data_IF_349639143902
#
_entry.id   IF_349639143902
#
_cell.length_a   1.000
_cell.length_b   1.000
_cell.length_c   1.000
_cell.angle_alpha   90.00
_cell.angle_beta   90.00
_cell.angle_gamma   90.00
#
_symmetry.space_group_name_H-M   'P 1'
#
loop_
_entity.id
_entity.type
_entity.pdbx_description
1 polymer ?
#
# COMPACT_ATOMS: atom_id res chain seq x y z
N UNK A 1 15.89 10.50 -11.80
CA UNK A 1 16.70 9.91 -10.78
C UNK A 1 16.62 8.50 -10.81
N UNK A 2 17.57 7.48 -10.91
CA UNK A 2 17.72 6.12 -11.10
C UNK A 2 16.86 5.51 -10.37
N UNK A 3 16.48 4.30 -10.58
CA UNK A 3 15.81 3.53 -9.69
C UNK A 3 16.45 2.53 -8.80
N UNK A 4 16.39 2.74 -7.34
CA UNK A 4 17.39 2.26 -7.01
C UNK A 4 16.58 0.89 -7.05
N UNK A 5 17.57 -0.47 -6.56
CA UNK A 5 16.89 -1.74 -6.28
C UNK A 5 16.30 -1.84 -5.69
N UNK A 6 16.09 -1.25 -4.63
CA UNK A 6 14.92 -1.01 -3.16
C UNK A 6 13.69 -0.83 -3.93
N UNK A 7 13.57 0.12 -4.78
CA UNK A 7 12.32 0.71 -5.68
C UNK A 7 11.62 -1.10 -6.30
N UNK A 8 12.29 -1.56 -6.88
CA UNK A 8 11.89 -2.80 -7.35
C UNK A 8 11.24 -3.88 -5.97
N UNK A 9 12.32 -3.87 -4.74
CA UNK A 9 12.34 -4.97 -3.83
C UNK A 9 10.56 -4.44 -3.30
N UNK A 10 10.37 -3.15 -3.51
CA UNK A 10 9.10 -2.55 -2.46
C UNK A 10 8.25 -3.34 -3.22
N UNK A 11 7.89 -3.77 -4.61
CA UNK A 11 7.06 -4.21 -5.31
C UNK A 11 6.05 -6.07 -4.73
N UNK A 12 7.49 -6.43 -4.29
CA UNK A 12 7.58 -8.04 -3.46
C UNK A 12 7.30 -7.37 -1.69
N UNK A 13 8.35 -6.97 -0.96
CA UNK A 13 8.54 -6.78 0.45
C UNK A 13 7.30 -6.06 0.61
N UNK A 14 6.53 -5.17 0.22
CA UNK A 14 5.17 -4.54 0.63
C UNK A 14 3.99 -5.46 0.56
N UNK A 15 3.97 -6.58 -0.39
CA UNK A 15 2.74 -7.57 -0.09
C UNK A 15 3.26 -8.61 1.33
N UNK A 16 4.54 -9.01 1.09
CA UNK A 16 5.00 -9.85 1.79
C UNK A 16 5.14 -9.47 3.33
N UNK A 17 5.52 -8.33 3.73
CA UNK A 17 5.07 -7.92 5.10
C UNK A 17 3.74 -7.59 5.50
N UNK A 18 2.70 -7.59 4.42
CA UNK A 18 1.27 -7.41 4.38
C UNK A 18 1.00 -9.09 5.26
N UNK A 19 1.34 -9.94 4.60
CA UNK A 19 1.52 -11.64 4.51
C UNK A 19 1.86 -11.66 5.97
N UNK A 20 3.02 -11.26 5.89
CA UNK A 20 3.57 -11.39 7.47
C UNK A 20 3.09 -11.29 8.92
N UNK A 21 1.90 -9.79 8.75
CA UNK A 21 1.30 -9.13 9.18
C UNK A 21 0.18 -10.13 9.76
N UNK A 22 -0.50 -10.61 8.84
CA UNK A 22 -1.49 -11.21 8.82
C UNK A 22 -1.61 -13.00 9.39
N UNK A 23 -0.02 -13.15 9.38
CA UNK A 23 0.42 -14.77 9.82
C UNK A 23 0.46 -14.04 11.54
N UNK A 24 1.15 -13.01 12.02
CA UNK A 24 1.50 -13.07 13.25
C UNK A 24 0.23 -12.56 13.55
N UNK A 25 -0.94 -11.91 13.26
CA UNK A 25 -2.32 -11.77 14.20
C UNK A 25 -3.16 -12.55 13.97
N UNK A 26 -2.93 -14.07 13.24
CA UNK A 26 -3.85 -15.18 13.35
C UNK A 26 -2.92 -16.04 14.90
N UNK A 27 -1.89 -15.82 15.24
CA UNK A 27 -0.66 -16.36 16.16
C UNK A 27 -1.48 -15.64 17.54
N UNK A 28 -2.09 -14.30 17.34
CA UNK A 28 -2.22 -13.12 18.96
C UNK A 28 -3.93 -13.58 18.95
N UNK A 29 -4.59 -14.73 19.29
CA UNK A 29 -5.54 -14.53 19.67
C UNK A 29 -6.68 -13.66 21.01
N UNK A 30 -5.56 -13.16 21.43
CA UNK A 30 -5.86 -11.79 22.60
C UNK A 30 -5.88 -10.53 22.00
N UNK A 31 -5.21 -10.53 20.78
CA UNK A 31 -5.12 -8.98 19.88
C UNK A 31 -4.94 -8.01 20.87
N UNK A 32 -4.18 -8.13 22.10
CA UNK A 32 -3.88 -7.19 22.73
C UNK A 32 -2.64 -6.71 22.97
N UNK A 33 -2.09 -5.83 23.79
CA UNK A 33 -0.71 -4.81 24.08
C UNK A 33 0.18 -6.41 23.92
N UNK A 34 1.31 -5.70 23.46
CA UNK A 34 2.85 -7.09 23.08
C UNK A 34 3.21 -7.11 22.04
N UNK A 35 4.36 -8.24 22.09
CA UNK A 35 5.23 -8.52 21.35
C UNK A 35 4.63 -8.83 20.09
N UNK A 36 3.69 -9.73 19.91
CA UNK A 36 3.05 -9.96 18.67
C UNK A 36 2.45 -9.17 18.07
N UNK A 37 1.60 -8.33 18.93
CA UNK A 37 1.07 -6.89 18.56
C UNK A 37 1.64 -5.74 17.33
N UNK A 38 3.24 -5.71 18.48
CA UNK A 38 3.64 -4.52 17.87
C UNK A 38 4.89 -5.28 16.52
N UNK A 39 5.18 -6.24 16.40
CA UNK A 39 6.22 -6.96 15.28
C UNK A 39 4.53 -6.78 14.36
N UNK A 40 3.74 -6.85 14.41
CA UNK A 40 2.43 -7.52 13.17
C UNK A 40 2.36 -6.43 12.86
N UNK A 41 2.53 -5.00 13.87
CA UNK A 41 2.05 -3.10 13.07
C UNK A 41 3.39 -2.81 12.51
N UNK A 42 4.88 -3.28 13.06
CA UNK A 42 5.57 -2.77 12.19
C UNK A 42 5.82 -3.53 11.00
N UNK A 43 5.41 -4.57 10.78
CA UNK A 43 5.16 -5.59 9.62
C UNK A 43 3.93 -4.87 8.90
N UNK A 44 3.04 -3.84 9.15
CA UNK A 44 2.11 -3.55 8.81
C UNK A 44 2.34 -2.40 8.11
N UNK A 45 3.20 -1.39 9.08
CA UNK A 45 4.05 0.14 8.96
C UNK A 45 5.04 -0.35 7.79
N UNK A 46 5.78 -1.51 7.34
CA UNK A 46 6.57 -0.86 6.73
C UNK A 46 5.84 -1.78 5.46
N UNK A 47 4.92 -2.31 5.27
CA UNK A 47 4.14 -2.87 4.17
C UNK A 47 3.67 -1.80 3.00
N UNK A 48 2.81 -0.63 4.34
CA UNK A 48 2.49 0.36 3.54
C UNK A 48 3.44 1.62 3.60
N UNK A 49 4.46 1.70 3.76
CA UNK A 49 5.83 2.36 3.19
C UNK A 49 6.63 1.74 2.20
N UNK A 50 6.50 0.33 1.95
CA UNK A 50 6.97 -0.14 0.47
C UNK A 50 5.78 0.37 -0.62
N UNK A 51 4.27 0.68 -0.29
CA UNK A 51 3.64 1.11 -1.51
C UNK A 51 3.97 2.60 -1.59
N UNK A 52 4.82 3.31 -1.15
CA UNK A 52 5.24 4.58 -1.82
C UNK A 52 5.48 4.33 -3.01
N UNK A 53 6.86 3.71 -2.86
CA UNK A 53 7.86 3.25 -4.34
C UNK A 53 6.87 2.67 -5.30
N UNK A 54 6.18 1.79 -4.54
CA UNK A 54 4.88 1.46 -5.83
C UNK A 54 4.05 2.14 -6.80
N UNK A 55 3.66 2.65 -5.89
CA UNK A 55 2.49 4.23 -6.45
C UNK A 55 3.33 5.02 -7.01
N UNK A 56 4.49 5.68 -6.61
CA UNK A 56 5.27 6.55 -7.50
C UNK A 56 5.71 5.81 -8.88
N UNK A 57 6.05 4.58 -8.97
CA UNK A 57 6.34 3.48 -10.18
C UNK A 57 5.37 3.44 -11.01
N UNK A 58 4.44 2.98 -10.57
CA UNK A 58 3.19 3.19 -11.24
C UNK A 58 2.24 4.02 -11.79
N UNK A 59 2.13 5.35 -10.61
CA UNK A 59 2.14 6.41 -12.29
C UNK A 59 3.08 6.84 -13.40
N UNK A 60 4.29 7.31 -12.97
CA UNK A 60 5.43 6.79 -13.70
C UNK A 60 5.21 6.15 -15.17
N UNK A 61 5.05 4.86 -15.01
CA UNK A 61 4.22 4.10 -16.06
C UNK A 61 3.39 4.51 -16.46
N UNK A 62 2.24 4.69 -15.78
CA UNK A 62 0.90 5.54 -16.30
C UNK A 62 0.80 6.73 -17.36
N UNK A 63 1.56 7.69 -16.78
CA UNK A 63 2.10 8.81 -17.58
C UNK A 63 2.91 8.63 -18.89
N UNK A 64 3.70 7.51 -18.79
CA UNK A 64 4.50 7.45 -20.19
C UNK A 64 3.82 7.42 -21.34
N UNK A 65 4.36 8.80 -21.88
CA UNK A 65 3.75 8.61 -23.26
C UNK A 65 1.81 8.92 -23.73
N UNK A 66 2.01 9.70 -22.74
CA UNK A 66 0.61 10.26 -22.97
C UNK A 66 0.10 11.54 -22.52
N UNK A 67 -0.46 12.25 -23.62
CA UNK A 67 -0.62 13.64 -23.35
C UNK A 67 -1.06 14.29 -22.10
N UNK A 68 -1.58 15.09 -21.95
CA UNK A 68 -2.38 16.46 -20.83
C UNK A 68 -2.99 15.17 -19.80
N UNK A 69 -4.56 15.17 -19.95
CA UNK A 69 -5.28 14.61 -19.73
C UNK A 69 -5.18 13.04 -18.82
N UNK A 70 -4.09 12.52 -19.66
CA UNK A 70 -3.30 11.18 -18.91
C UNK A 70 -2.72 11.17 -17.79
N UNK A 71 -1.51 12.40 -18.38
CA UNK A 71 -0.71 12.54 -17.27
C UNK A 71 -0.95 12.85 -16.00
N UNK A 72 -2.32 13.74 -15.98
CA UNK A 72 -3.26 14.55 -15.20
C UNK A 72 -3.90 13.17 -14.14
N UNK A 73 -4.53 11.95 -14.96
CA UNK A 73 -5.07 11.35 -14.30
C UNK A 73 -4.36 10.27 -13.40
N UNK A 74 -3.13 10.24 -14.10
CA UNK A 74 -2.21 9.08 -13.50
C UNK A 74 -1.52 10.10 -12.17
N UNK A 75 -1.60 11.34 -11.83
CA UNK A 75 -1.05 12.25 -10.68
C UNK A 75 -2.18 12.05 -9.98
N UNK A 76 -3.48 11.98 -10.35
CA UNK A 76 -4.49 12.07 -9.13
C UNK A 76 -4.60 10.56 -8.62
N UNK A 77 -4.92 9.36 -9.30
CA UNK A 77 -4.29 8.16 -8.86
C UNK A 77 -3.10 8.43 -8.02
N UNK A 78 -2.19 8.85 -7.75
CA UNK A 78 -1.36 8.86 -7.26
C UNK A 78 -1.05 9.69 -5.95
N UNK A 79 -1.58 10.94 -5.93
CA UNK A 79 -2.37 11.58 -4.94
C UNK A 79 -2.99 10.89 -3.62
N UNK A 80 -4.15 10.37 -4.41
CA UNK A 80 -5.11 10.05 -3.86
C UNK A 80 -4.46 8.94 -3.20
N UNK A 81 -4.22 7.72 -3.98
CA UNK A 81 -2.81 6.51 -2.86
C UNK A 81 -1.88 7.30 -2.09
N UNK A 82 -1.56 7.92 -2.02
CA UNK A 82 -0.23 8.79 -1.13
C UNK A 82 -1.15 9.65 0.20
N UNK A 83 -1.91 10.39 -0.30
CA UNK A 83 -3.04 11.09 0.82
C UNK A 83 -3.50 9.55 1.96
N UNK A 84 -4.14 8.51 0.94
CA UNK A 84 -4.64 7.55 1.94
C UNK A 84 -3.06 6.49 2.44
N UNK A 85 -2.40 6.60 1.84
CA UNK A 85 -0.88 5.67 2.65
C UNK A 85 -0.43 6.90 3.77
N UNK A 86 -0.59 8.13 3.74
CA UNK A 86 -0.70 8.95 4.92
C UNK A 86 -1.25 8.42 6.32
N UNK A 87 -3.07 8.36 6.12
CA UNK A 87 -4.20 7.78 6.93
C UNK A 87 -3.38 6.45 7.49
N UNK A 88 -2.84 5.64 6.87
CA UNK A 88 -2.78 4.49 7.02
C UNK A 88 -1.11 4.34 7.68
N UNK A 89 -0.27 5.00 7.98
CA UNK A 89 0.71 5.22 8.62
C UNK A 89 0.09 5.74 10.17
N UNK A 90 -0.52 6.78 9.74
CA UNK A 90 -1.05 7.27 10.82
C UNK A 90 -1.88 6.32 11.75
N UNK A 91 -2.36 5.48 11.01
CA UNK A 91 -3.32 4.38 12.00
C UNK A 91 -2.09 3.63 12.57
N UNK A 92 -1.20 2.67 12.04
CA UNK A 92 -0.42 2.33 12.48
C UNK A 92 0.72 2.34 13.22
N UNK A 93 0.83 4.40 13.40
CA UNK A 93 1.52 5.02 14.59
C UNK A 93 0.60 5.24 15.84
N UNK A 94 -0.45 5.03 15.96
CA UNK A 94 -1.44 5.33 17.03
C UNK A 94 -1.63 3.71 17.33
N UNK A 95 -1.30 2.79 16.46
CA UNK A 95 -1.76 1.33 17.25
C UNK A 95 -0.66 0.89 17.83
N UNK A 96 0.74 1.40 17.45
CA UNK A 96 2.12 0.85 18.13
C UNK A 96 2.27 1.95 19.24
N UNK A 97 1.91 2.91 19.25
CA UNK A 97 1.98 3.75 20.37
C UNK A 97 0.67 3.37 21.88
N UNK A 98 -0.37 3.07 21.07
CA UNK A 98 -1.16 2.34 22.24
C UNK A 98 -0.76 0.56 22.65
N UNK A 99 -0.26 -0.01 21.99
CA UNK A 99 0.38 -1.20 21.95
C UNK A 99 1.55 -1.27 22.97
N UNK A 100 2.06 -0.19 22.77
CA UNK A 100 3.58 0.39 23.51
C UNK A 100 3.08 1.01 25.26
N UNK A 101 2.19 1.38 25.06
CA UNK A 101 1.60 2.34 26.26
C UNK A 101 0.67 1.80 27.30
N UNK A 102 -0.27 0.50 26.80
CA UNK A 102 -0.74 -0.27 27.37
C UNK A 102 0.08 -1.63 28.13
N UNK A 103 -0.69 -1.60 29.42
CA UNK A 103 -0.44 -3.11 30.17
C UNK A 103 -1.08 -3.71 29.99
N UNK A 104 -2.29 -3.89 28.93
CA UNK A 104 -3.36 -4.99 28.78
C UNK A 104 -4.06 -4.68 28.17
N UNK A 105 -5.63 -5.30 27.91
CA UNK A 105 -6.44 -4.95 26.58
C UNK A 105 -6.96 -3.87 27.04
N UNK A 106 -7.23 -3.96 28.27
CA UNK A 106 -8.86 -3.03 28.55
C UNK A 106 -8.08 -1.53 28.54
N UNK A 107 -6.65 -1.15 29.17
CA UNK A 107 -6.05 0.12 28.97
C UNK A 107 -5.92 0.59 27.38
N UNK A 108 -5.70 -0.40 26.59
CA UNK A 108 -5.65 -0.53 25.24
C UNK A 108 -6.55 0.25 24.72
N UNK A 109 -7.80 -0.42 24.83
CA UNK A 109 -9.31 0.03 24.55
C UNK A 109 -9.23 1.40 24.90
N UNK A 110 -9.06 1.80 26.10
CA UNK A 110 -9.43 3.86 26.58
C UNK A 110 -8.54 4.02 25.98
N UNK A 111 -7.48 4.00 25.78
CA UNK A 111 -6.37 4.70 24.48
C UNK A 111 -7.01 4.80 23.35
N UNK A 112 -7.29 4.02 22.84
CA UNK A 112 -8.33 3.61 21.31
C UNK A 112 -9.87 4.98 21.66
N UNK A 113 -10.62 4.63 22.59
CA UNK A 113 -11.30 5.39 22.61
C UNK A 113 -10.98 6.92 22.92
N UNK A 114 -10.15 6.86 23.32
CA UNK A 114 -9.87 8.84 23.63
C UNK A 114 -9.04 9.20 22.11
N UNK A 115 -8.57 8.45 21.97
CA UNK A 115 -8.32 9.07 20.45
C UNK A 115 -9.07 8.76 19.29
N UNK A 116 -9.72 7.85 19.35
CA UNK A 116 -11.01 8.23 18.10
C UNK A 116 -11.89 9.07 18.71
N UNK A 117 -12.16 10.00 19.89
CA UNK A 117 -13.26 10.55 20.24
C UNK A 117 -13.18 12.37 19.55
N UNK A 118 -11.99 12.17 19.45
CA UNK A 118 -11.16 13.39 18.82
C UNK A 118 -11.95 13.44 17.40
N UNK A 119 -12.50 15.31 17.24
CA UNK A 119 -13.36 14.80 15.81
C UNK A 119 -12.35 15.14 14.64
N UNK A 120 -12.92 13.61 13.80
CA UNK A 120 -12.06 13.76 12.40
C UNK A 120 -11.61 12.55 12.67
N UNK A 121 -10.73 12.02 13.62
CA UNK A 121 -9.96 10.91 13.57
C UNK A 121 -10.38 9.47 12.90
N UNK A 122 -11.89 8.95 13.31
CA UNK A 122 -12.67 8.15 13.12
C UNK A 122 -12.55 7.74 11.42
N UNK A 123 -13.17 9.03 11.04
CA UNK A 123 -13.10 9.08 9.98
C UNK A 123 -11.84 9.23 8.48
N UNK A 124 -10.85 10.16 9.30
CA UNK A 124 -10.07 10.29 7.98
C UNK A 124 -8.89 9.38 8.77
N UNK A 125 -8.32 8.64 9.61
CA UNK A 125 -7.66 7.60 9.73
C UNK A 125 -8.02 6.17 9.97
N UNK A 126 -9.52 5.92 10.31
CA UNK A 126 -9.43 4.63 10.37
C UNK A 126 -10.55 4.41 9.95
N UNK A 127 -11.55 5.09 9.05
CA UNK A 127 -12.29 4.65 7.60
C UNK A 127 -12.20 4.85 6.38
N UNK A 128 -12.30 6.78 5.95
CA UNK A 128 -12.61 7.16 4.58
C UNK A 128 -10.92 7.29 4.48
N UNK A 129 -10.39 7.75 5.18
CA UNK A 129 -8.55 8.08 4.74
C UNK A 129 -8.21 6.85 4.24
N UNK A 130 -7.86 5.43 4.61
CA UNK A 130 -7.29 4.33 4.28
C UNK A 130 -8.31 3.73 2.86
N UNK A 131 -9.37 4.18 3.05
CA UNK A 131 -9.68 3.54 1.53
C UNK A 131 -9.37 4.09 0.31
N UNK A 132 -8.83 5.92 0.46
CA UNK A 132 -7.86 6.99 -0.28
C UNK A 132 -6.58 6.13 -1.02
N UNK A 133 -6.51 5.02 -0.16
CA UNK A 133 -5.41 4.27 -0.95
C UNK A 133 -4.98 3.44 -1.91
N UNK A 134 -6.08 2.41 -1.35
CA UNK A 134 -6.69 1.37 -2.38
C UNK A 134 -7.66 2.23 -3.81
N UNK A 135 -8.40 3.03 -3.71
CA UNK A 135 -9.03 4.00 -4.68
C UNK A 135 -7.70 4.08 -5.41
N UNK A 136 -6.98 4.96 -5.36
CA UNK A 136 -5.66 5.40 -5.97
C UNK A 136 -5.04 4.30 -6.98
N UNK A 137 -4.68 3.43 -5.93
CA UNK A 137 -3.83 2.03 -6.34
C UNK A 137 -4.49 1.50 -7.41
N UNK A 138 -5.47 1.24 -7.30
CA UNK A 138 -6.63 0.61 -8.24
C UNK A 138 -6.60 1.75 -9.55
N UNK A 139 -7.05 2.75 -9.44
CA UNK A 139 -6.71 3.58 -10.62
C UNK A 139 -5.80 3.52 -11.42
N UNK A 140 -4.85 3.74 -10.79
CA UNK A 140 -3.38 3.38 -11.82
C UNK A 140 -3.00 2.24 -12.22
N UNK A 141 -3.45 0.99 -11.61
CA UNK A 141 -3.71 -0.04 -12.04
C UNK A 141 -4.73 -0.36 -12.91
N UNK A 142 -5.31 -0.10 -13.05
CA UNK A 142 -7.14 -0.31 -14.22
C UNK A 142 -5.91 0.29 -15.18
N UNK A 143 -5.88 1.78 -14.99
CA UNK A 143 -5.04 3.08 -16.32
C UNK A 143 -4.09 1.59 -16.98
N UNK A 144 -2.78 1.33 -16.10
CA UNK A 144 -2.39 0.39 -17.33
C UNK A 144 -2.65 -1.13 -17.33
N UNK A 145 -3.89 -1.14 -17.08
CA UNK A 145 -4.95 -2.47 -17.90
C UNK A 145 -5.24 -2.03 -18.82
N UNK A 146 -6.08 -0.91 -19.06
CA UNK A 146 -6.93 -0.22 -20.13
C UNK A 146 -5.58 -0.13 -20.89
N UNK A 147 -4.28 0.18 -21.06
CA UNK A 147 -2.99 0.77 -21.65
C UNK A 147 -2.66 -0.85 -22.44
N UNK A 148 -3.29 -1.80 -21.97
CA UNK A 148 -2.75 -3.14 -22.15
C UNK A 148 -1.29 -3.20 -21.89
N UNK A 149 -0.51 -2.29 -20.64
CA UNK A 149 0.64 -2.45 -20.56
C UNK A 149 1.03 -3.79 -19.27
N UNK A 150 -0.38 -3.89 -18.79
CA UNK A 150 -0.59 -5.05 -17.89
C UNK A 150 -1.71 -5.64 -18.17
N UNK A 151 -1.53 -7.33 -17.26
CA UNK A 151 -2.79 -8.27 -17.57
C UNK A 151 -4.50 -7.38 -16.70
N UNK A 152 -5.38 -7.78 -17.21
CA UNK A 152 -6.49 -7.36 -16.37
C UNK A 152 -6.82 -7.75 -15.56
N UNK A 153 -6.50 -9.01 -15.15
CA UNK A 153 -6.95 -9.97 -13.65
C UNK A 153 -5.60 -9.30 -12.77
N UNK A 154 -5.01 -8.86 -12.82
CA UNK A 154 -4.14 -8.14 -11.80
C UNK A 154 -4.88 -6.84 -11.16
N UNK A 155 -5.83 -5.89 -11.43
CA UNK A 155 -6.56 -5.06 -10.76
C UNK A 155 -7.27 -5.91 -9.64
N UNK A 156 -7.85 -7.25 -11.09
CA UNK A 156 -9.20 -7.98 -10.22
C UNK A 156 -8.36 -8.57 -8.68
N UNK A 157 -7.17 -9.49 -9.27
CA UNK A 157 -6.33 -9.65 -8.41
C UNK A 157 -6.36 -9.01 -7.04
N UNK A 158 -6.03 -7.68 -6.65
CA UNK A 158 -5.98 -6.41 -6.14
C UNK A 158 -7.64 -6.38 -5.00
N UNK A 159 -8.60 -5.82 -6.27
CA UNK A 159 -9.90 -6.32 -5.97
C UNK A 159 -9.97 -7.37 -4.57
N UNK A 160 -10.02 -8.18 -4.75
CA UNK A 160 -10.35 -9.73 -4.34
C UNK A 160 -9.28 -9.37 -2.90
N UNK A 161 -8.13 -9.22 -3.23
CA UNK A 161 -7.59 -9.16 -1.48
C UNK A 161 -8.28 -7.96 -0.99
N UNK A 162 -8.40 -6.66 -1.32
CA UNK A 162 -9.45 -5.90 -0.34
C UNK A 162 -10.84 -6.32 0.16
N UNK A 163 -11.40 -7.33 -1.00
CA UNK A 163 -12.58 -7.57 -0.30
C UNK A 163 -12.58 -8.38 0.83
N UNK A 164 -11.21 -9.81 0.48
CA UNK A 164 -11.13 -10.52 1.60
C UNK A 164 -10.76 -9.77 3.00
N UNK A 165 -9.85 -8.69 3.03
CA UNK A 165 -9.31 -7.97 4.23
C UNK A 165 -10.78 -7.57 4.75
N UNK A 166 -11.74 -6.73 3.83
CA UNK A 166 -12.60 -6.32 4.30
C UNK A 166 -13.73 -7.31 4.75
N UNK A 167 -13.90 -8.13 4.89
CA UNK A 167 -14.13 -9.64 4.88
C UNK A 167 -14.11 -10.04 6.46
N UNK A 168 -12.74 -10.42 6.57
CA UNK A 168 -12.15 -10.10 7.54
C UNK A 168 -10.20 -10.06 7.74
N UNK A 169 -9.75 -9.41 8.72
CA UNK A 169 -8.41 -9.59 8.83
C UNK A 169 -7.42 -10.95 8.94
N UNK A 170 -8.57 -11.75 9.71
CA UNK A 170 -7.72 -13.15 9.44
C UNK A 170 -7.67 -13.34 7.83
N UNK A 171 -7.55 -13.06 6.73
CA UNK A 171 -7.56 -13.35 5.25
C UNK A 171 -6.70 -11.99 4.61
N UNK A 172 -5.75 -11.26 6.06
CA UNK A 172 -4.71 -10.22 5.18
C UNK A 172 -3.26 -11.44 4.60
N UNK A 173 -3.25 -13.03 4.92
CA UNK A 173 -2.53 -13.78 4.55
C UNK A 173 -2.81 -13.44 3.14
N UNK A 174 -3.65 -14.55 2.57
CA UNK A 174 -3.61 -14.75 1.38
C UNK A 174 -4.39 -13.56 0.58
N UNK A 175 -4.66 -11.92 0.93
CA UNK A 175 -4.51 -11.11 0.31
C UNK A 175 -3.24 -10.11 0.19
N UNK A 176 -2.61 -10.66 0.99
CA UNK A 176 -0.97 -9.98 0.52
C UNK A 176 -0.03 -11.14 -0.63
N UNK A 177 -0.61 -12.74 -0.29
CA UNK A 177 -0.12 -13.44 -1.39
C UNK A 177 -0.72 -12.96 -2.94
N UNK A 178 -2.12 -12.23 -2.99
CA UNK A 178 -3.08 -11.38 -4.42
C UNK A 178 -2.19 -10.67 -4.85
N UNK A 179 -1.74 -9.33 -3.83
CA UNK A 179 -1.32 -8.53 -3.93
C UNK A 179 0.84 -8.55 -4.23
N UNK A 180 0.94 -9.79 -3.71
CA UNK A 180 2.41 -10.17 -4.44
C UNK A 180 2.18 -10.59 -5.55
N UNK A 181 1.15 -10.78 -5.92
CA UNK A 181 0.94 -12.21 -7.44
C UNK A 181 0.35 -11.20 -9.06
N UNK A 182 -0.06 -9.62 -7.74
CA UNK A 182 -0.64 -8.81 -8.97
C UNK A 182 0.91 -8.03 -9.14
N UNK A 183 1.27 -7.67 -7.87
CA UNK A 183 3.11 -6.75 -8.29
C UNK A 183 4.28 -6.83 -8.37
N UNK A 184 4.73 -8.11 -7.65
CA UNK A 184 5.80 -8.67 -8.14
C UNK A 184 6.57 -8.66 -9.07
N UNK A 185 5.82 -9.22 -10.30
CA UNK A 185 6.34 -9.03 -11.66
C UNK A 185 6.64 -7.37 -12.15
N UNK A 186 5.27 -6.53 -11.85
CA UNK A 186 5.14 -5.12 -12.47
C UNK A 186 6.62 -4.26 -11.89
N UNK A 187 7.30 -5.09 -10.98
CA UNK A 187 8.59 -3.97 -10.16
C UNK A 187 9.63 -4.19 -11.40
N UNK A 188 10.07 -5.21 -11.91
CA UNK A 188 11.04 -5.44 -12.99
C UNK A 188 10.65 -4.58 -14.59
N UNK A 189 9.35 -4.76 -14.64
CA UNK A 189 8.37 -3.71 -16.27
C UNK A 189 8.77 -2.59 -15.78
N UNK A 190 8.49 -1.84 -14.41
CA UNK A 190 8.44 -0.19 -14.41
C UNK A 190 10.06 -0.36 -14.43
N UNK A 191 10.85 -0.73 -14.19
CA UNK A 191 12.68 -0.40 -13.90
C UNK A 191 13.22 -0.45 -15.61
N UNK A 192 12.72 -1.42 -16.21
CA UNK A 192 13.10 -1.34 -17.83
C UNK A 192 12.30 -0.53 -18.52
N UNK A 193 11.62 -0.09 -18.02
CA UNK A 193 10.79 1.11 -18.71
C UNK A 193 11.61 2.55 -18.46
N UNK A 194 11.95 2.68 -17.40
CA UNK A 194 12.58 4.10 -17.04
C UNK A 194 14.08 4.05 -17.61
N UNK A 195 14.49 2.67 -17.44
CA UNK A 195 15.83 2.85 -18.05
C UNK A 195 15.84 3.09 -19.66
N UNK A 196 14.80 2.25 -20.56
CA UNK A 196 14.55 2.73 -22.20
C UNK A 196 14.35 4.43 -22.30
N UNK A 197 13.66 4.91 -21.63
CA UNK A 197 13.56 6.45 -21.42
C UNK A 197 14.69 7.32 -20.93
N UNK A 198 15.61 6.80 -20.47
CA UNK A 198 16.82 7.33 -20.07
C UNK A 198 17.65 7.57 -21.26
N UNK A 199 17.69 6.45 -21.80
CA UNK A 199 18.55 5.68 -23.18
C UNK A 199 18.01 7.02 -24.09
N UNK A 200 16.71 6.63 -24.51
CA UNK A 200 16.05 7.57 -25.55
C UNK A 200 16.84 9.02 -25.51
N UNK A 201 16.32 9.37 -24.51
CA UNK A 201 16.48 11.38 -24.00
C UNK A 201 18.14 11.51 -24.58
N UNK A 202 19.29 10.23 -23.80
CA UNK A 202 20.27 10.68 -23.80
C UNK A 202 20.67 10.60 -25.52
N UNK A 203 20.14 9.37 -26.81
CA UNK A 203 20.24 9.73 -27.61
C UNK A 203 19.74 11.03 -28.95
N UNK A 204 18.60 11.60 -28.47
CA UNK A 204 18.02 12.98 -29.17
C UNK A 204 19.02 13.81 -29.30
N UNK A 205 19.90 14.05 -27.78
CA UNK A 205 20.57 15.30 -27.66
C UNK A 205 22.09 15.67 -28.13
N UNK A 206 22.64 14.32 -29.39
CA UNK A 206 23.66 14.85 -29.84
C UNK A 206 23.16 14.55 -31.18
#
# INVERSE_FOLDING_TARGET
MSNSPWQRAAFSVGPLCMTAYGLIRLTDGEHGPGAAWSAGHLFFLTAVLCFVPVVLGLRRAAAAERGPGGRGLAAAGAVTALLGAATVVAQAGIDLVAGFLSDDREAMREIFRRVKSHAGVEPVVYTVGPLLFYAGLLLLLTQLAALRRTAAWRPLAVVAGIVATGLSLDLLPPAGLLFLLAFGPLGRQVEEADRRGLTATAASGR
#
